data_IF_007911656301
#
_entry.id   IF_007911656301
#
_cell.length_a   1.000
_cell.length_b   1.000
_cell.length_c   1.000
_cell.angle_alpha   90.00
_cell.angle_beta   90.00
_cell.angle_gamma   90.00
#
_symmetry.space_group_name_H-M   'P 1'
#
loop_
_entity.id
_entity.type
_entity.pdbx_description
1 polymer ?
#
# COMPACT_ATOMS: atom_id res chain seq x y z
N UNK A 1 -8.65 -5.55 1.87
CA UNK A 1 -8.76 -7.35 1.49
C UNK A 1 -7.18 -7.77 2.02
N UNK A 2 -6.20 -6.99 2.37
CA UNK A 2 -4.85 -7.67 2.96
C UNK A 2 -4.64 -6.70 4.05
N UNK A 3 -5.04 -5.15 4.68
CA UNK A 3 -4.66 -4.62 5.36
C UNK A 3 -5.60 -5.20 6.42
N UNK A 4 -6.95 -6.00 6.23
CA UNK A 4 -7.86 -6.45 7.16
C UNK A 4 -7.07 -7.71 7.78
N UNK A 5 -6.35 -8.54 7.10
CA UNK A 5 -5.58 -9.67 7.65
C UNK A 5 -4.61 -9.25 8.26
N UNK A 6 -3.79 -7.99 8.31
CA UNK A 6 -2.58 -7.46 9.06
C UNK A 6 -3.60 -7.46 10.52
N UNK A 7 -4.61 -6.48 10.25
CA UNK A 7 -5.05 -6.09 11.76
C UNK A 7 -5.46 -7.15 12.45
N UNK A 8 -6.25 -8.45 11.62
CA UNK A 8 -6.66 -9.27 12.44
C UNK A 8 -5.69 -10.42 12.96
N UNK A 9 -5.14 -10.67 11.82
CA UNK A 9 -4.17 -11.70 12.60
C UNK A 9 -2.48 -11.38 13.18
N UNK A 10 -1.59 -10.59 12.90
CA UNK A 10 -0.83 -9.98 13.25
C UNK A 10 -1.50 -8.81 14.67
N UNK A 11 -2.68 -7.87 14.51
CA UNK A 11 -2.61 -6.91 15.89
C UNK A 11 -2.50 -5.39 15.04
N UNK A 12 -1.72 -5.27 14.07
CA UNK A 12 -1.59 -4.41 13.47
C UNK A 12 -2.42 -3.23 13.92
N UNK A 13 -2.15 -1.81 14.47
CA UNK A 13 -3.17 -0.79 14.90
C UNK A 13 -3.13 0.01 13.25
N UNK A 14 -4.13 0.46 13.08
CA UNK A 14 -4.96 0.87 11.76
C UNK A 14 -3.94 2.33 11.64
N UNK A 15 -4.12 3.02 12.77
CA UNK A 15 -3.74 4.26 13.07
C UNK A 15 -2.24 4.42 12.56
N UNK A 16 -1.03 3.19 12.69
CA UNK A 16 0.06 3.41 12.54
C UNK A 16 0.62 2.85 11.13
N UNK A 17 -0.44 2.27 10.24
CA UNK A 17 -0.14 2.19 8.45
C UNK A 17 -0.24 3.72 7.79
N UNK A 18 0.57 3.83 7.16
CA UNK A 18 1.54 4.92 6.23
C UNK A 18 0.68 4.35 5.05
N UNK A 19 0.69 5.12 4.19
CA UNK A 19 0.43 4.66 2.81
C UNK A 19 1.38 5.79 1.57
N UNK A 20 1.80 4.87 0.64
CA UNK A 20 2.16 5.59 -0.69
C UNK A 20 0.91 5.76 -1.66
N UNK A 21 0.44 6.62 -2.25
CA UNK A 21 -0.38 6.59 -3.47
C UNK A 21 0.70 7.14 -4.61
N UNK A 22 0.55 6.20 -5.75
CA UNK A 22 1.26 6.57 -6.92
C UNK A 22 0.11 6.46 -7.95
N UNK A 23 0.08 7.62 -8.77
CA UNK A 23 -0.64 7.91 -9.66
C UNK A 23 0.25 8.40 -11.22
N UNK A 24 -0.66 7.93 -12.37
CA UNK A 24 -0.45 8.65 -13.71
C UNK A 24 -0.31 10.07 -13.49
N UNK A 25 0.41 10.39 -15.18
CA UNK A 25 0.00 12.18 -15.23
C UNK A 25 -0.76 12.38 -15.89
N UNK A 26 -1.71 11.37 -16.58
CA UNK A 26 -2.86 11.55 -17.08
C UNK A 26 -4.17 11.36 -15.92
N UNK A 27 -3.69 11.14 -15.14
CA UNK A 27 -4.73 10.98 -13.60
C UNK A 27 -5.12 12.47 -12.72
N UNK A 28 -5.59 12.72 -12.46
CA UNK A 28 -6.24 13.46 -11.24
C UNK A 28 -5.45 12.92 -9.86
N UNK A 29 -4.61 13.59 -9.79
CA UNK A 29 -3.71 12.77 -8.26
C UNK A 29 -5.00 12.87 -6.90
N UNK A 30 -5.60 14.16 -6.68
CA UNK A 30 -6.47 14.74 -5.75
C UNK A 30 -7.42 13.41 -5.25
N UNK A 31 -8.40 13.35 -6.68
CA UNK A 31 -9.48 12.58 -7.06
C UNK A 31 -9.20 11.40 -6.48
N UNK A 32 -8.06 10.49 -6.92
CA UNK A 32 -7.51 9.10 -6.50
C UNK A 32 -7.05 9.58 -5.01
N UNK A 33 -6.43 10.55 -4.49
CA UNK A 33 -6.11 10.79 -3.09
C UNK A 33 -7.61 10.18 -2.12
N UNK A 34 -8.44 11.28 -2.71
CA UNK A 34 -9.71 11.51 -2.06
C UNK A 34 -10.71 9.86 -2.01
N UNK A 35 -10.62 9.46 -2.74
CA UNK A 35 -11.06 8.10 -3.24
C UNK A 35 -10.73 6.94 -2.49
N UNK A 36 -8.81 7.02 -1.89
CA UNK A 36 -9.01 6.02 -0.69
C UNK A 36 -8.85 6.52 0.61
N UNK A 37 -8.48 7.88 1.24
CA UNK A 37 -8.99 8.21 2.26
C UNK A 37 -10.25 7.68 2.85
N UNK A 38 -11.39 8.30 1.46
CA UNK A 38 -12.92 7.98 2.13
C UNK A 38 -13.26 5.75 2.08
N UNK A 39 -12.18 5.14 1.07
CA UNK A 39 -12.57 3.81 0.90
C UNK A 39 -12.10 3.19 2.13
N UNK A 40 -10.71 3.78 2.88
CA UNK A 40 -9.86 2.94 4.04
C UNK A 40 -10.17 3.78 5.42
N UNK A 41 -11.10 4.46 5.18
CA UNK A 41 -11.84 5.84 6.54
C UNK A 41 -10.58 5.98 7.29
N UNK A 42 -9.16 6.51 6.84
CA UNK A 42 -8.28 6.72 7.50
C UNK A 42 -8.13 8.40 7.53
N UNK A 43 -6.97 8.97 8.49
CA UNK A 43 -6.85 10.21 8.47
C UNK A 43 -5.91 10.48 6.75
N UNK A 44 -6.19 12.29 6.49
CA UNK A 44 -4.90 12.23 4.86
C UNK A 44 -3.58 12.23 5.57
N UNK A 45 -3.34 12.31 6.75
CA UNK A 45 -2.17 12.17 7.77
C UNK A 45 -1.01 10.99 7.42
N UNK A 46 -1.89 10.07 7.19
CA UNK A 46 -1.37 8.78 6.96
C UNK A 46 -0.76 8.57 5.76
N UNK A 47 -1.29 9.77 4.36
CA UNK A 47 -0.84 9.69 3.04
C UNK A 47 0.79 10.16 3.17
N UNK A 48 1.59 9.53 2.86
CA UNK A 48 2.66 10.50 1.86
C UNK A 48 2.36 11.34 1.09
N UNK A 49 3.45 12.30 0.23
CA UNK A 49 3.67 12.89 -0.59
C UNK A 49 3.06 11.79 -1.97
N UNK A 50 1.48 12.01 -2.64
CA UNK A 50 1.44 11.33 -3.95
C UNK A 50 2.54 10.90 -5.25
N UNK A 51 3.17 10.32 -5.38
CA UNK A 51 4.30 10.12 -6.18
C UNK A 51 3.11 10.25 -7.90
N UNK A 52 3.80 11.24 -8.60
CA UNK A 52 3.12 11.35 -10.53
C UNK A 52 4.15 10.79 -11.26
N UNK A 53 3.97 9.38 -11.78
CA UNK A 53 4.76 8.54 -12.77
C UNK A 53 4.23 8.95 -14.47
N UNK A 54 5.31 9.83 -14.94
CA UNK A 54 5.40 9.87 -16.16
C UNK A 54 4.20 8.59 -17.18
N UNK A 55 3.79 8.55 -17.55
CA UNK A 55 3.19 8.27 -18.85
C UNK A 55 3.57 7.22 -19.84
N UNK A 56 4.77 6.36 -19.83
CA UNK A 56 5.37 5.99 -20.56
C UNK A 56 4.98 5.50 -21.62
N UNK A 57 4.43 5.90 -23.04
CA UNK A 57 3.37 5.09 -23.74
C UNK A 57 1.75 5.46 -23.59
N UNK A 58 0.76 4.62 -24.50
CA UNK A 58 -0.57 4.37 -24.74
C UNK A 58 -0.61 3.03 -24.01
N UNK A 59 -0.10 2.61 -22.82
CA UNK A 59 0.12 1.64 -22.58
C UNK A 59 -1.75 1.36 -21.72
N UNK A 60 -1.88 0.01 -22.29
CA UNK A 60 -3.41 -0.70 -22.04
C UNK A 60 -3.57 -0.31 -20.45
N UNK A 61 -2.27 -0.15 -19.46
CA UNK A 61 -2.72 -0.23 -18.03
C UNK A 61 -3.84 1.37 -18.12
N UNK A 62 -3.83 2.29 -19.09
CA UNK A 62 -5.00 3.71 -18.58
C UNK A 62 -6.36 3.39 -18.06
N UNK A 63 -6.92 2.44 -18.63
CA UNK A 63 -8.13 1.90 -18.18
C UNK A 63 -8.44 0.93 -16.89
N UNK A 64 -7.20 0.60 -16.70
CA UNK A 64 -7.73 -0.52 -15.51
C UNK A 64 -7.22 -0.21 -14.71
N UNK A 65 -6.61 0.90 -13.91
CA UNK A 65 -6.64 1.59 -12.97
C UNK A 65 -6.41 2.53 -12.53
N UNK A 66 -8.03 3.27 -12.60
CA UNK A 66 -8.57 4.22 -12.00
C UNK A 66 -8.22 4.93 -10.69
N UNK A 67 -7.98 4.58 -9.65
CA UNK A 67 -7.29 5.13 -8.54
C UNK A 67 -5.78 5.03 -8.50
N UNK A 68 -5.04 4.65 -9.45
CA UNK A 68 -4.03 4.55 -9.03
C UNK A 68 -3.16 3.14 -8.60
N UNK A 69 -1.78 3.37 -7.37
CA UNK A 69 -1.74 1.84 -6.73
C UNK A 69 -0.99 2.43 -5.62
N UNK A 70 -1.66 2.14 -4.33
CA UNK A 70 -1.51 1.83 -2.97
C UNK A 70 -0.53 1.14 -2.30
N UNK A 71 0.32 1.83 -2.00
CA UNK A 71 1.18 0.80 -1.30
C UNK A 71 0.40 1.16 0.36
N UNK A 72 0.94 -0.15 0.90
CA UNK A 72 1.11 -0.20 2.20
C UNK A 72 2.33 -0.18 3.37
N UNK A 73 2.40 0.48 4.08
CA UNK A 73 3.86 0.86 4.71
C UNK A 73 3.23 0.70 6.16
N UNK A 74 4.16 0.06 6.71
CA UNK A 74 4.10 -0.46 8.47
C UNK A 74 5.62 -0.74 9.05
N UNK A 75 6.08 -0.04 9.55
CA UNK A 75 7.49 -0.10 10.07
C UNK A 75 7.11 -0.51 11.57
N UNK A 76 7.22 -2.56 11.37
CA UNK A 76 7.75 -2.92 12.69
C UNK A 76 8.35 -3.70 13.02
N UNK A 77 9.41 -4.06 13.39
CA UNK A 77 10.74 -4.83 13.35
C UNK A 77 10.34 -6.40 13.69
N UNK A 78 9.45 -6.39 15.00
CA UNK A 78 9.08 -7.13 15.27
C UNK A 78 8.33 -8.15 13.99
N UNK A 79 6.97 -7.64 14.12
CA UNK A 79 6.06 -8.14 12.66
C UNK A 79 7.20 -8.32 11.73
N UNK A 80 7.82 -8.17 11.20
CA UNK A 80 9.07 -8.28 10.25
C UNK A 80 9.51 -9.40 9.94
N UNK A 81 10.02 -9.77 11.45
CA UNK A 81 10.50 -11.13 11.78
C UNK A 81 9.51 -12.19 12.26
N UNK A 82 8.51 -11.85 12.89
CA UNK A 82 7.54 -12.93 12.77
C UNK A 82 6.92 -13.32 11.24
N UNK A 83 7.07 -12.60 10.25
CA UNK A 83 6.61 -12.72 8.86
C UNK A 83 7.72 -13.99 8.45
N UNK A 84 8.76 -13.45 8.32
CA UNK A 84 9.58 -13.95 8.32
C UNK A 84 10.14 -15.32 8.59
N UNK A 85 9.68 -15.41 9.66
CA UNK A 85 9.87 -16.76 10.32
C UNK A 85 8.29 -17.87 9.96
N UNK A 86 7.25 -17.28 9.74
CA UNK A 86 6.31 -17.62 9.15
C UNK A 86 6.47 -18.34 7.79
N UNK A 87 6.91 -17.69 7.08
CA UNK A 87 7.79 -17.86 5.49
C UNK A 87 8.47 -19.04 5.03
N UNK A 88 9.83 -18.80 6.18
CA UNK A 88 10.49 -19.73 6.52
C UNK A 88 10.10 -21.25 6.63
N UNK A 89 8.66 -21.38 7.27
CA UNK A 89 8.06 -22.60 7.86
C UNK A 89 7.39 -22.71 6.78
N UNK A 90 7.15 -22.20 5.70
CA UNK A 90 6.39 -22.48 4.34
C UNK A 90 7.61 -22.63 3.65
N UNK A 91 8.64 -22.54 3.59
CA UNK A 91 9.69 -23.46 2.63
C UNK A 91 10.13 -22.14 1.33
N UNK A 92 9.78 -20.96 2.55
CA UNK A 92 10.94 -19.69 1.77
C UNK A 92 12.21 -19.61 2.42
N UNK A 93 13.01 -19.24 1.65
CA UNK A 93 14.59 -19.62 2.32
C UNK A 93 15.01 -18.35 1.79
N UNK A 94 14.55 -17.52 1.38
CA UNK A 94 15.49 -15.64 0.93
C UNK A 94 14.16 -14.45 1.58
N UNK A 95 14.45 -14.86 2.98
CA UNK A 95 14.06 -13.29 3.74
C UNK A 95 14.75 -12.62 3.76
N UNK A 96 15.17 -10.91 2.56
CA UNK A 96 15.97 -10.34 2.55
C UNK A 96 16.28 -9.66 4.29
N UNK A 97 17.38 -9.33 4.67
CA UNK A 97 17.05 -8.72 6.13
C UNK A 97 17.04 -7.22 6.01
#
# INVERSE_FOLDING_TARGET
MFIKFLVKHYAVQEGNLKFGLQVFSDMKSQESLLFWIKHLNVDRNQFQKVVITPARGIGTYKHEVKHGVLTVHYNNKKLRQILGEELMRFGFSDVPA
#
